data_IF_080830564106
#
_entry.id   IF_080830564106
#
_cell.length_a   1.000
_cell.length_b   1.000
_cell.length_c   1.000
_cell.angle_alpha   90.00
_cell.angle_beta   90.00
_cell.angle_gamma   90.00
#
_symmetry.space_group_name_H-M   'P 1'
#
loop_
_entity.id
_entity.type
_entity.pdbx_description
1 polymer ?
#
# COMPACT_ATOMS: atom_id res chain seq x y z
N UNK A 1 -4.83 -10.93 5.74
CA UNK A 1 -5.02 -9.73 6.26
C UNK A 1 -4.42 -8.51 5.36
N UNK A 2 -3.78 -8.56 4.70
CA UNK A 2 -3.78 -7.24 4.07
C UNK A 2 -4.75 -6.26 2.68
N UNK A 3 -5.55 -7.21 2.29
CA UNK A 3 -6.60 -6.71 0.85
C UNK A 3 -7.31 -6.07 1.53
N UNK A 4 -8.32 -5.98 2.88
CA UNK A 4 -8.77 -5.20 3.64
C UNK A 4 -8.33 -3.72 4.40
N UNK A 5 -6.74 -3.85 4.15
CA UNK A 5 -6.31 -3.18 5.31
C UNK A 5 -6.66 -1.33 5.33
N UNK A 6 -6.78 -1.02 4.14
CA UNK A 6 -7.21 0.30 3.73
C UNK A 6 -8.41 0.80 4.70
N UNK A 7 -9.62 0.14 4.47
CA UNK A 7 -11.06 0.50 4.80
C UNK A 7 -10.52 0.75 6.61
N UNK A 8 -9.80 -0.35 7.42
CA UNK A 8 -9.79 -0.54 8.76
C UNK A 8 -8.88 0.84 9.30
N UNK A 9 -8.02 0.89 8.55
CA UNK A 9 -7.03 2.28 8.71
C UNK A 9 -7.65 3.30 8.31
N UNK A 10 -8.31 3.82 7.80
CA UNK A 10 -9.38 4.64 7.69
C UNK A 10 -9.77 4.69 9.23
N UNK A 11 -10.17 3.86 10.15
CA UNK A 11 -11.01 4.04 11.16
C UNK A 11 -9.98 4.01 12.63
N UNK A 12 -9.25 3.07 12.14
CA UNK A 12 -8.29 3.05 13.49
C UNK A 12 -7.14 3.48 13.42
N UNK A 13 -6.45 3.92 12.13
CA UNK A 13 -5.02 3.93 11.37
C UNK A 13 -3.73 3.00 11.82
N UNK A 14 -3.08 2.71 11.49
CA UNK A 14 -1.96 1.81 12.04
C UNK A 14 -1.65 1.22 13.62
N UNK A 15 -1.50 -0.14 14.14
CA UNK A 15 -0.90 -0.68 15.07
C UNK A 15 -0.02 0.29 16.11
N UNK A 16 -0.63 0.48 17.22
CA UNK A 16 0.22 1.60 18.44
C UNK A 16 0.28 2.92 17.78
N UNK A 17 -1.01 3.68 16.93
CA UNK A 17 -1.17 4.39 16.60
C UNK A 17 -2.66 5.26 17.04
N UNK A 18 -3.26 6.09 17.49
CA UNK A 18 -4.70 5.82 18.10
C UNK A 18 -5.54 7.62 17.00
N UNK A 19 -6.65 7.54 17.08
CA UNK A 19 -7.01 8.04 15.74
C UNK A 19 -7.77 7.91 14.79
N UNK A 20 -8.67 8.54 14.05
CA UNK A 20 -9.19 8.20 12.81
C UNK A 20 -9.30 9.26 11.84
N UNK A 21 -9.42 8.73 10.52
CA UNK A 21 -8.85 9.67 9.40
C UNK A 21 -10.83 11.04 9.31
N UNK A 22 -11.66 9.94 10.03
CA UNK A 22 -13.08 10.97 10.28
C UNK A 22 -13.15 11.86 10.93
N UNK A 23 -12.55 11.93 11.77
CA UNK A 23 -12.14 12.80 13.05
C UNK A 23 -11.29 14.27 13.17
N UNK A 24 -12.18 15.27 12.65
CA UNK A 24 -11.23 15.85 12.80
C UNK A 24 -10.17 16.85 13.43
N UNK A 25 -10.46 16.38 15.00
CA UNK A 25 -9.35 16.38 16.11
C UNK A 25 -8.07 15.69 15.90
N UNK A 26 -8.20 14.52 14.98
CA UNK A 26 -7.13 13.33 15.21
C UNK A 26 -5.79 14.30 15.05
N UNK A 27 -4.79 13.66 16.03
CA UNK A 27 -3.18 13.97 15.79
C UNK A 27 -2.65 13.81 13.81
N UNK A 28 -3.27 13.05 12.91
CA UNK A 28 -3.65 12.99 12.02
C UNK A 28 -3.45 14.36 10.78
N UNK A 29 -4.41 15.62 11.50
CA UNK A 29 -4.49 16.40 10.59
C UNK A 29 -3.74 17.89 11.37
N UNK A 30 -3.11 18.33 10.37
CA UNK A 30 -2.76 19.96 11.16
C UNK A 30 -4.25 20.50 11.13
N UNK A 31 -3.90 21.53 11.85
CA UNK A 31 -5.31 22.55 12.48
C UNK A 31 -5.99 22.82 10.95
N UNK A 32 -5.66 23.46 9.91
CA UNK A 32 -5.69 23.82 8.66
C UNK A 32 -6.55 23.07 8.10
N UNK A 33 -6.07 21.78 8.34
CA UNK A 33 -6.91 20.32 7.13
C UNK A 33 -8.16 19.81 7.82
N UNK A 34 -9.03 20.56 9.16
CA UNK A 34 -9.87 20.47 9.71
C UNK A 34 -11.20 20.39 9.36
N UNK A 35 -11.55 21.23 8.20
CA UNK A 35 -12.29 21.81 7.17
C UNK A 35 -12.61 21.09 6.30
N UNK A 36 -11.29 20.61 5.67
CA UNK A 36 -11.26 19.33 4.54
C UNK A 36 -12.29 18.14 5.19
N UNK A 37 -11.40 17.75 6.61
CA UNK A 37 -11.93 16.62 7.26
C UNK A 37 -13.38 16.09 7.72
N UNK A 38 -13.70 17.89 7.63
CA UNK A 38 -15.56 17.69 7.96
C UNK A 38 -16.41 17.28 6.93
N UNK A 39 -15.99 18.28 5.42
CA UNK A 39 -16.60 18.28 4.33
C UNK A 39 -15.95 16.45 3.94
N UNK A 40 -15.42 15.86 3.84
CA UNK A 40 -15.11 14.64 3.30
C UNK A 40 -16.14 13.47 4.09
N UNK A 41 -16.06 13.50 5.32
CA UNK A 41 -16.51 12.98 6.23
C UNK A 41 -18.25 13.29 6.19
N UNK A 42 -18.69 14.76 5.93
CA UNK A 42 -20.26 15.02 5.49
C UNK A 42 -20.91 14.29 4.18
N UNK A 43 -19.45 14.39 3.42
CA UNK A 43 -19.61 13.44 1.73
C UNK A 43 -20.13 12.42 2.02
N UNK A 44 -19.11 11.48 2.65
CA UNK A 44 -19.55 9.69 2.76
C UNK A 44 -20.44 9.46 3.50
N UNK A 45 -20.86 10.52 5.02
CA UNK A 45 -22.45 9.99 5.11
C UNK A 45 -23.40 10.57 4.36
N UNK A 46 -23.01 10.62 3.41
CA UNK A 46 -24.35 11.47 2.52
C UNK A 46 -24.62 10.47 1.33
N UNK A 47 -23.01 9.76 1.06
CA UNK A 47 -23.42 8.88 0.13
C UNK A 47 -23.85 7.66 0.64
N UNK A 48 -23.33 7.12 1.65
CA UNK A 48 -23.83 6.04 2.94
C UNK A 48 -25.64 6.29 3.05
N UNK A 49 -26.18 7.37 3.42
CA UNK A 49 -27.78 7.58 3.33
C UNK A 49 -27.92 7.60 1.79
N UNK A 50 -28.01 7.98 0.81
CA UNK A 50 -27.96 7.14 -0.42
C UNK A 50 -27.90 5.91 -0.54
N UNK A 51 -27.08 5.24 -0.40
CA UNK A 51 -27.39 3.72 -0.92
C UNK A 51 -28.42 3.05 0.12
N UNK A 52 -28.27 4.00 1.45
CA UNK A 52 -29.36 3.17 2.29
C UNK A 52 -30.54 3.41 1.75
N UNK A 53 -31.01 4.52 1.21
CA UNK A 53 -32.19 4.93 0.83
C UNK A 53 -32.67 4.26 -0.55
N UNK A 54 -31.53 4.07 -1.57
CA UNK A 54 -31.77 2.89 -2.54
C UNK A 54 -32.24 1.45 -2.10
N UNK A 55 -31.68 0.92 -1.25
CA UNK A 55 -31.45 -0.66 -1.18
C UNK A 55 -32.90 -0.19 -0.49
N UNK A 56 -33.37 0.53 0.60
CA UNK A 56 -35.05 0.43 1.03
C UNK A 56 -36.13 0.68 -0.52
N UNK A 57 -35.49 1.76 -1.67
CA UNK A 57 -36.15 1.61 -2.81
C UNK A 57 -36.72 -0.07 -3.37
N UNK A 58 -35.33 -0.03 -3.90
CA UNK A 58 -35.13 -1.15 -4.54
C UNK A 58 -34.61 -2.57 -4.05
N UNK A 59 -34.09 -2.91 -3.13
CA UNK A 59 -34.07 -3.96 -2.82
C UNK A 59 -32.60 -3.90 -2.37
N UNK A 60 -31.94 -4.32 -1.03
CA UNK A 60 -30.39 -4.64 -0.85
C UNK A 60 -29.81 -5.45 -2.04
N UNK A 61 -30.39 -6.40 -2.49
CA UNK A 61 -29.72 -7.23 -3.25
C UNK A 61 -28.98 -6.48 -4.50
N UNK A 62 -29.80 -5.67 -5.48
CA UNK A 62 -29.41 -5.10 -6.40
C UNK A 62 -28.40 -3.79 -5.69
N UNK A 63 -28.06 -3.18 -4.66
CA UNK A 63 -27.43 -2.22 -4.73
C UNK A 63 -26.03 -2.64 -4.30
N UNK A 64 -26.55 -4.45 -3.48
CA UNK A 64 -25.06 -4.65 -2.88
C UNK A 64 -24.00 -5.18 -4.06
N UNK A 65 -25.10 -5.75 -5.55
CA UNK A 65 -24.36 -6.10 -6.62
C UNK A 65 -23.62 -4.83 -7.56
N UNK A 66 -24.48 -4.01 -7.34
CA UNK A 66 -24.28 -2.72 -8.54
C UNK A 66 -23.46 -1.91 -7.70
N UNK A 67 -23.08 -1.94 -6.46
CA UNK A 67 -21.96 -0.68 -5.49
C UNK A 67 -20.78 -1.79 -5.11
N UNK A 68 -21.75 -2.65 -3.96
CA UNK A 68 -20.89 -3.06 -2.65
C UNK A 68 -20.32 -3.92 -3.32
N UNK A 69 -20.56 -5.19 -3.80
CA UNK A 69 -19.97 -6.32 -4.80
C UNK A 69 -18.32 -5.24 -5.74
N UNK A 70 -18.99 -4.51 -6.53
CA UNK A 70 -17.58 -4.04 -7.36
C UNK A 70 -16.87 -3.04 -6.44
N UNK A 71 -17.07 -2.54 -5.27
CA UNK A 71 -16.38 -1.41 -4.44
C UNK A 71 -15.68 -2.45 -2.90
N UNK A 72 -16.16 -3.32 -2.92
CA UNK A 72 -15.07 -4.70 -2.59
C UNK A 72 -14.27 -5.04 -3.21
N UNK A 73 -14.13 -5.51 -4.81
CA UNK A 73 -13.26 -5.66 -5.48
C UNK A 73 -12.23 -4.78 -5.88
N UNK A 74 -12.93 -3.14 -5.70
CA UNK A 74 -11.80 -2.06 -5.85
C UNK A 74 -10.75 -2.10 -4.75
N UNK A 75 -11.48 -1.77 -3.82
CA UNK A 75 -10.59 -2.08 -2.54
C UNK A 75 -9.45 -3.41 -2.08
N UNK A 76 -9.84 -4.92 -2.29
CA UNK A 76 -8.99 -5.52 -2.40
C UNK A 76 -7.81 -5.61 -3.36
N UNK A 77 -8.17 -5.07 -4.89
CA UNK A 77 -7.42 -4.55 -5.96
C UNK A 77 -6.68 -3.44 -5.45
N UNK A 78 -6.75 -2.47 -5.07
CA UNK A 78 -6.22 -1.18 -4.22
C UNK A 78 -4.82 -1.44 -3.30
N UNK A 79 -5.70 -2.17 -2.54
CA UNK A 79 -4.74 -2.92 -1.36
C UNK A 79 -3.48 -4.30 -1.74
N UNK A 80 -4.18 -4.94 -2.99
CA UNK A 80 -2.91 -5.67 -3.84
C UNK A 80 -2.47 -5.21 -4.46
N UNK A 81 -2.38 -4.02 -5.19
CA UNK A 81 -1.14 -3.28 -5.55
C UNK A 81 -0.37 -2.36 -5.32
N UNK A 82 -1.15 -1.69 -4.24
CA UNK A 82 -0.27 -1.01 -3.16
C UNK A 82 1.20 -1.71 -2.57
N UNK A 83 0.22 -2.79 -2.03
CA UNK A 83 1.05 -3.66 -1.37
C UNK A 83 2.51 -4.22 -2.32
N UNK A 84 2.23 -4.72 -3.45
CA UNK A 84 2.66 -5.29 -4.54
C UNK A 84 4.33 -4.69 -4.89
N UNK A 85 3.89 -3.18 -4.98
CA UNK A 85 4.49 -1.77 -5.21
C UNK A 85 5.68 -1.60 -4.37
N UNK A 86 5.26 -2.24 -2.62
CA UNK A 86 5.44 -1.47 -1.64
C UNK A 86 6.51 -2.67 -0.97
N UNK A 87 6.19 -3.85 -1.44
CA UNK A 87 6.53 -4.92 -0.49
C UNK A 87 7.05 -6.22 -1.77
N UNK A 88 7.49 -7.42 -1.25
CA UNK A 88 8.07 -8.74 -1.96
C UNK A 88 9.07 -8.69 -3.39
N UNK A 89 10.01 -8.01 -2.77
CA UNK A 89 11.46 -7.75 -3.26
C UNK A 89 12.60 -7.94 -1.91
N UNK A 90 13.43 -8.63 -2.38
CA UNK A 90 13.96 -8.64 -0.55
C UNK A 90 15.03 -7.91 -0.36
N UNK A 91 15.18 -6.97 -1.07
CA UNK A 91 16.62 -5.96 -1.24
C UNK A 91 15.37 -4.70 -1.04
N UNK A 92 14.57 -4.73 0.07
CA UNK A 92 13.73 -2.97 0.31
C UNK A 92 14.08 -2.44 1.54
N UNK A 93 14.97 -1.85 1.80
CA UNK A 93 15.47 -0.88 2.72
C UNK A 93 14.06 0.37 3.11
N UNK A 94 14.01 0.23 3.60
CA UNK A 94 13.10 1.19 5.04
C UNK A 94 14.56 1.98 5.77
N UNK A 95 13.95 3.45 5.26
CA UNK A 95 14.87 4.88 5.46
C UNK A 95 13.75 5.46 6.80
N UNK A 96 14.82 5.48 8.05
CA UNK A 96 14.20 6.06 9.07
C UNK A 96 14.30 7.62 8.70
N UNK A 97 13.90 8.61 9.77
CA UNK A 97 13.63 10.06 9.37
C UNK A 97 14.51 10.72 10.72
N UNK A 98 14.79 10.02 11.76
CA UNK A 98 15.38 10.16 12.70
C UNK A 98 16.17 9.25 13.35
N UNK A 99 17.37 9.65 13.19
CA UNK A 99 18.91 8.45 13.46
C UNK A 99 18.51 8.25 15.21
N UNK A 100 18.88 6.65 15.42
CA UNK A 100 19.65 6.60 17.15
C UNK A 100 20.42 6.51 17.00
N UNK A 101 20.57 8.04 17.53
CA UNK A 101 22.20 8.83 18.37
C UNK A 101 21.87 10.34 18.45
N UNK A 102 23.25 11.01 18.98
CA UNK A 102 23.06 12.29 19.38
C UNK A 102 23.36 12.91 18.43
N UNK A 103 23.30 12.27 17.03
CA UNK A 103 23.81 12.93 15.70
C UNK A 103 22.79 13.06 15.33
N UNK A 104 22.50 14.61 15.28
CA UNK A 104 21.04 15.44 14.60
C UNK A 104 21.75 15.79 12.85
N UNK A 105 22.69 14.57 12.37
CA UNK A 105 23.04 15.13 10.80
C UNK A 105 23.21 14.39 9.72
N UNK A 106 22.74 13.02 10.23
CA UNK A 106 22.51 11.97 9.71
C UNK A 106 21.06 11.44 9.23
N UNK A 107 20.22 12.03 8.32
CA UNK A 107 18.65 11.67 8.44
C UNK A 107 18.93 10.80 6.97
N UNK A 108 18.46 9.46 6.96
CA UNK A 108 18.79 8.33 6.44
C UNK A 108 17.46 8.92 5.22
N UNK A 109 16.51 9.05 5.71
CA UNK A 109 15.23 8.98 5.03
C UNK A 109 15.26 10.65 4.11
N UNK A 110 14.99 10.37 3.08
CA UNK A 110 14.68 11.23 1.84
C UNK A 110 13.86 10.76 1.20
N UNK A 111 12.98 12.07 0.12
CA UNK A 111 12.25 11.98 -0.70
C UNK A 111 12.76 10.99 -2.05
N UNK A 112 13.48 11.32 -2.20
CA UNK A 112 14.25 9.99 -3.57
C UNK A 112 14.35 8.89 -2.93
N UNK A 113 15.12 8.67 -1.59
CA UNK A 113 15.75 7.68 -1.14
C UNK A 113 14.07 6.61 -1.09
N UNK A 114 13.21 7.43 -0.47
CA UNK A 114 11.74 6.69 0.12
C UNK A 114 10.95 6.33 -1.45
N UNK A 115 11.33 7.16 -2.66
CA UNK A 115 10.75 6.57 -3.73
C UNK A 115 11.19 5.63 -4.54
N UNK A 116 12.36 5.80 -4.79
CA UNK A 116 13.77 4.59 -4.93
C UNK A 116 12.99 3.21 -4.60
N UNK A 117 12.44 3.18 -2.94
CA UNK A 117 12.50 1.78 -2.43
C UNK A 117 10.74 1.01 -2.92
N UNK A 118 10.32 1.90 -3.83
CA UNK A 118 9.29 1.38 -4.55
C UNK A 118 9.61 0.27 -6.11
N UNK A 119 8.78 -0.47 -6.57
CA UNK A 119 9.04 -1.22 -7.20
C UNK A 119 8.11 -1.53 -8.15
N UNK A 120 8.57 -1.46 -9.93
CA UNK A 120 7.75 -1.22 -10.45
C UNK A 120 6.92 -2.72 -10.43
N UNK A 121 5.88 -2.86 -10.98
CA UNK A 121 5.39 -4.52 -11.72
C UNK A 121 4.51 -4.15 -12.95
N UNK A 122 5.01 -5.49 -13.27
CA UNK A 122 4.21 -5.76 -14.97
C UNK A 122 2.99 -6.71 -14.47
N UNK A 123 1.45 -5.83 -14.83
CA UNK A 123 0.08 -6.62 -14.72
C UNK A 123 -0.61 -7.13 -16.13
N UNK A 124 0.51 -7.25 -17.26
CA UNK A 124 0.12 -7.77 -18.13
C UNK A 124 -1.08 -6.79 -18.79
N UNK A 125 -2.16 -7.43 -19.53
CA UNK A 125 -3.44 -6.74 -20.44
C UNK A 125 -4.08 -5.73 -19.17
N UNK A 126 -3.94 -5.89 -17.81
CA UNK A 126 -4.79 -5.25 -17.12
C UNK A 126 -4.02 -3.57 -16.71
N UNK A 127 -2.54 -3.54 -17.28
CA UNK A 127 -1.91 -2.33 -17.40
C UNK A 127 -2.58 -1.20 -18.08
N UNK A 128 -3.61 -1.36 -19.36
CA UNK A 128 -3.80 -0.77 -19.71
C UNK A 128 -5.28 -0.01 -19.49
N UNK A 129 -5.93 -0.54 -18.42
CA UNK A 129 -7.16 -0.82 -17.33
C UNK A 129 -6.60 0.10 -16.54
N UNK A 130 -5.99 -0.34 -15.43
CA UNK A 130 -5.44 0.62 -14.63
C UNK A 130 -4.36 1.95 -15.02
N UNK A 131 -4.32 2.32 -15.83
CA UNK A 131 -3.68 3.40 -16.72
C UNK A 131 -1.95 3.24 -15.99
N UNK A 132 -1.59 2.41 -16.79
CA UNK A 132 -0.15 1.85 -16.44
C UNK A 132 0.51 2.15 -15.43
N UNK A 133 -0.30 1.96 -14.01
CA UNK A 133 0.14 2.19 -12.77
C UNK A 133 0.96 1.54 -12.33
N UNK A 134 2.00 0.24 -12.80
CA UNK A 134 2.94 -0.44 -12.97
C UNK A 134 4.65 0.39 -12.83
N UNK A 135 4.55 1.67 -13.25
CA UNK A 135 5.38 2.61 -13.50
C UNK A 135 5.59 3.68 -12.32
N UNK A 136 5.52 2.98 -10.65
CA UNK A 136 5.03 3.47 -9.90
C UNK A 136 6.68 4.07 -9.03
N UNK A 137 7.67 3.89 -9.81
CA UNK A 137 8.99 4.54 -8.90
C UNK A 137 8.99 6.01 -9.69
N UNK A 138 8.49 6.28 -11.03
CA UNK A 138 8.72 7.48 -11.67
C UNK A 138 7.32 8.29 -11.04
N UNK A 139 6.08 7.41 -10.84
CA UNK A 139 5.21 7.97 -10.06
C UNK A 139 5.70 8.39 -9.25
N UNK A 140 6.23 7.82 -8.20
CA UNK A 140 6.61 8.82 -7.10
C UNK A 140 7.53 9.71 -6.78
N UNK A 141 8.65 9.27 -7.44
CA UNK A 141 9.92 10.49 -8.13
C UNK A 141 9.39 12.13 -8.32
N UNK A 142 8.42 11.78 -9.36
CA UNK A 142 7.34 12.57 -10.01
C UNK A 142 6.06 12.57 -10.48
N UNK A 143 5.35 13.12 -9.18
CA UNK A 143 3.82 12.83 -9.15
C UNK A 143 3.07 14.21 -9.99
N UNK A 144 3.76 14.66 -10.60
CA UNK A 144 3.42 15.61 -11.07
C UNK A 144 3.20 15.29 -12.99
N UNK A 145 3.83 14.09 -13.29
CA UNK A 145 4.01 13.39 -14.90
C UNK A 145 2.66 12.82 -14.34
N UNK A 146 1.93 12.94 -15.88
CA UNK A 146 0.45 12.61 -15.71
C UNK A 146 0.44 10.91 -16.25
N UNK A 147 -0.32 9.96 -15.92
CA UNK A 147 -0.45 8.72 -16.08
C UNK A 147 0.01 8.25 -17.41
N UNK A 148 -0.91 9.01 -18.24
CA UNK A 148 -0.40 9.02 -19.99
C UNK A 148 0.96 9.35 -20.28
N UNK A 149 1.84 9.81 -19.63
CA UNK A 149 3.42 9.97 -19.96
C UNK A 149 4.33 9.20 -19.21
N UNK A 150 4.14 8.52 -17.64
CA UNK A 150 4.71 7.57 -16.79
C UNK A 150 5.32 6.81 -17.79
N UNK A 151 5.23 5.74 -18.70
CA UNK A 151 5.89 4.91 -19.25
C UNK A 151 6.99 5.60 -20.65
N UNK A 152 6.67 6.41 -20.97
CA UNK A 152 7.63 7.27 -21.51
C UNK A 152 8.79 8.03 -20.55
N UNK A 153 8.17 8.42 -19.55
CA UNK A 153 8.98 9.26 -18.80
C UNK A 153 9.96 7.58 -17.78
N UNK A 154 9.49 6.82 -18.18
CA UNK A 154 10.24 5.12 -17.12
C UNK A 154 11.00 4.98 -18.18
N UNK A 155 10.85 4.97 -19.25
CA UNK A 155 11.97 4.38 -20.47
C UNK A 155 12.96 5.43 -20.60
N UNK A 156 12.80 7.31 -20.63
CA UNK A 156 14.17 8.30 -20.25
C UNK A 156 14.78 8.02 -18.82
N UNK A 157 14.29 7.74 -18.02
CA UNK A 157 14.83 7.25 -16.52
C UNK A 157 15.69 6.38 -16.43
N UNK A 158 15.36 5.27 -16.93
CA UNK A 158 15.91 3.76 -16.74
C UNK A 158 17.65 4.01 -17.08
N UNK A 159 18.11 4.69 -18.34
CA UNK A 159 19.22 5.15 -17.56
C UNK A 159 20.24 5.65 -16.69
N UNK A 160 19.10 6.93 -16.09
CA UNK A 160 19.62 7.53 -15.48
C UNK A 160 19.65 6.87 -13.81
N UNK A 161 19.08 6.02 -13.60
CA UNK A 161 18.73 5.36 -12.21
C UNK A 161 19.36 4.29 -12.33
N UNK A 162 19.73 3.54 -13.48
CA UNK A 162 20.97 2.45 -14.00
C UNK A 162 21.06 1.24 -12.62
N UNK A 163 21.86 1.25 -12.33
CA UNK A 163 21.83 0.00 -10.80
C UNK A 163 20.64 0.34 -9.47
N UNK A 164 20.13 1.12 -9.70
CA UNK A 164 19.10 1.49 -8.77
C UNK A 164 17.83 1.11 -9.32
N UNK A 165 17.48 0.79 -10.63
CA UNK A 165 16.14 0.38 -11.38
C UNK A 165 16.54 -0.87 -11.45
N UNK A 166 15.02 -1.19 -10.64
CA UNK A 166 14.78 -2.32 -10.58
C UNK A 166 13.83 -2.67 -11.96
N UNK A 167 14.36 -3.93 -12.98
CA UNK A 167 13.19 -4.35 -13.82
C UNK A 167 12.48 -5.03 -13.25
N UNK A 168 10.68 -4.72 -13.68
CA UNK A 168 9.91 -5.68 -13.55
C UNK A 168 9.58 -7.05 -14.26
N UNK A 169 9.76 -8.00 -13.26
CA UNK A 169 9.58 -9.34 -14.75
C UNK A 169 8.04 -9.25 -15.03
N UNK A 170 8.75 -9.78 -16.41
CA UNK A 170 7.45 -9.29 -17.62
C UNK A 170 6.07 -10.64 -17.15
N UNK A 171 5.32 -10.03 -17.49
CA UNK A 171 3.87 -11.05 -17.36
C UNK A 171 3.80 -11.49 -18.88
N UNK A 172 2.88 -12.44 -18.58
CA UNK A 172 1.99 -12.98 -19.88
C UNK A 172 0.63 -12.17 -20.14
N UNK A 173 0.02 -12.30 -20.73
CA UNK A 173 -1.32 -12.03 -20.90
C UNK A 173 -1.92 -11.38 -19.13
N UNK A 174 -1.77 -12.32 -18.18
CA UNK A 174 -2.39 -12.08 -17.14
C UNK A 174 -1.01 -12.33 -15.72
N UNK A 175 -1.19 -11.30 -14.97
CA UNK A 175 -0.33 -11.24 -14.11
C UNK A 175 0.02 -12.39 -13.14
N UNK A 176 -0.06 -13.58 -13.61
CA UNK A 176 -0.01 -14.75 -12.48
C UNK A 176 1.38 -14.60 -11.61
N UNK A 177 2.74 -14.88 -12.14
CA UNK A 177 3.88 -14.43 -11.21
C UNK A 177 3.59 -13.90 -10.30
N UNK A 178 2.84 -12.71 -10.06
CA UNK A 178 2.54 -11.80 -8.72
C UNK A 178 1.56 -12.66 -7.55
N UNK A 179 1.18 -13.23 -7.70
CA UNK A 179 0.46 -14.12 -6.76
C UNK A 179 1.36 -14.90 -6.31
N UNK A 180 2.78 -15.66 -6.75
CA UNK A 180 4.25 -15.93 -6.28
C UNK A 180 4.40 -15.04 -5.66
N UNK A 181 4.36 -13.89 -5.79
CA UNK A 181 5.30 -12.55 -4.99
C UNK A 181 4.52 -12.37 -3.95
N UNK A 182 3.54 -12.47 -4.37
CA UNK A 182 1.98 -11.67 -3.12
C UNK A 182 2.29 -13.25 -1.57
N UNK A 183 2.53 -14.04 -2.12
CA UNK A 183 2.34 -15.02 -1.42
C UNK A 183 3.35 -15.37 -0.62
N UNK A 184 4.47 -15.19 -0.92
CA UNK A 184 6.05 -15.45 -0.40
C UNK A 184 6.10 -14.02 0.62
N UNK A 185 5.91 -12.77 -0.24
CA UNK A 185 5.94 -11.82 0.88
C UNK A 185 5.02 -11.94 2.16
N UNK A 186 3.77 -12.20 1.98
CA UNK A 186 3.38 -12.46 3.09
C UNK A 186 3.78 -13.67 4.02
N UNK A 187 4.32 -14.48 3.47
CA UNK A 187 5.16 -15.18 4.62
C UNK A 187 6.43 -14.63 5.38
N UNK A 188 7.07 -13.49 4.40
CA UNK A 188 8.61 -13.82 5.06
C UNK A 188 8.80 -12.33 5.19
N UNK A 189 7.47 -10.73 5.15
CA UNK A 189 7.53 -9.59 4.98
C UNK A 189 6.96 -9.59 6.08
N UNK A 190 7.17 -9.85 7.39
CA UNK A 190 6.14 -9.66 8.67
C UNK A 190 6.14 -7.90 9.00
N UNK A 191 7.62 -7.98 9.78
CA UNK A 191 8.33 -6.90 10.43
C UNK A 191 9.57 -5.73 9.98
N UNK A 192 9.40 -4.70 10.11
CA UNK A 192 10.51 -4.27 10.17
C UNK A 192 11.36 -4.06 11.71
N UNK A 193 12.77 -4.11 12.01
CA UNK A 193 13.34 -3.52 13.47
C UNK A 193 12.90 -2.66 13.86
N UNK A 194 12.86 -2.33 15.21
CA UNK A 194 12.33 -1.09 15.80
C UNK A 194 13.70 -0.58 16.25
N UNK A 195 14.93 -0.96 15.50
CA UNK A 195 16.35 -0.78 15.76
C UNK A 195 17.05 -0.72 14.55
N UNK A 196 17.86 0.54 14.26
CA UNK A 196 18.95 0.63 13.23
C UNK A 196 18.40 1.88 12.18
N UNK A 197 19.04 2.10 11.18
CA UNK A 197 18.55 3.98 10.59
C UNK A 197 18.09 3.39 9.35
N UNK A 198 18.69 1.72 9.06
CA UNK A 198 18.50 1.33 7.28
C UNK A 198 18.08 0.27 7.69
N UNK A 199 16.90 -0.36 7.29
CA UNK A 199 16.08 -1.46 7.85
C UNK A 199 15.46 -2.03 6.99
N UNK A 200 15.16 -3.57 6.98
CA UNK A 200 14.35 -4.83 6.15
C UNK A 200 13.62 -5.58 6.75
N UNK A 201 12.83 -5.60 5.96
CA UNK A 201 11.84 -6.92 5.98
C UNK A 201 12.13 -7.75 6.50
N UNK A 202 11.64 -8.25 7.98
CA UNK A 202 11.80 -9.50 8.42
C UNK A 202 10.68 -10.31 9.06
N UNK A 203 11.09 -11.93 8.87
CA UNK A 203 9.97 -12.75 9.44
C UNK A 203 9.97 -12.81 10.39
N UNK A 204 8.15 -13.01 11.27
CA UNK A 204 8.73 -13.32 12.63
C UNK A 204 8.34 -15.10 12.40
N UNK A 205 9.04 -15.47 13.20
CA UNK A 205 8.90 -16.97 13.00
C UNK A 205 7.67 -17.39 14.01
N UNK A 206 7.04 -16.84 14.36
CA UNK A 206 5.85 -17.45 15.92
C UNK A 206 4.49 -17.24 14.63
N UNK A 207 4.62 -16.12 13.62
CA UNK A 207 3.24 -16.16 12.36
C UNK A 207 3.32 -17.31 11.53
N UNK A 208 4.51 -18.56 11.57
CA UNK A 208 4.82 -19.19 10.08
C UNK A 208 4.22 -20.77 10.52
N UNK A 209 3.86 -20.80 11.97
CA UNK A 209 3.28 -21.80 12.73
C UNK A 209 4.32 -23.16 12.68
N UNK A 210 5.79 -23.08 12.91
CA UNK A 210 6.35 -24.26 13.39
C UNK A 210 6.08 -25.06 15.01
N UNK A 211 5.57 -23.99 15.59
CA UNK A 211 5.69 -24.31 17.26
C UNK A 211 4.13 -25.13 17.47
N UNK A 212 2.90 -25.78 16.52
CA UNK A 212 2.45 -26.72 17.03
C UNK A 212 2.85 -28.18 17.05
N UNK A 213 4.29 -28.27 16.81
CA UNK A 213 4.75 -29.68 16.70
C UNK A 213 5.99 -29.67 17.90
N UNK A 214 6.25 -28.83 18.61
CA UNK A 214 6.98 -28.99 19.87
C UNK A 214 6.10 -29.31 21.23
N UNK A 215 5.06 -28.30 20.77
CA UNK A 215 4.50 -28.36 21.94
C UNK A 215 3.28 -29.43 22.57
N UNK A 216 3.32 -30.89 21.14
CA UNK A 216 2.86 -31.99 21.19
C UNK A 216 4.00 -32.65 21.76
N UNK A 217 5.28 -32.59 22.27
CA UNK A 217 6.21 -33.59 22.62
C UNK A 217 6.65 -33.03 24.55
N UNK A 218 5.59 -31.98 24.89
CA UNK A 218 5.89 -31.84 26.21
C UNK A 218 4.44 -31.95 27.30
N UNK A 219 3.42 -32.36 26.45
CA UNK A 219 2.43 -32.78 27.19
C UNK A 219 2.66 -34.70 27.15
#
# INVERSE_FOLDING_TARGET
FPLLAFPVYLWYRSPGKTGSHFLPSSDLFSPKEKSDVIVSTTCWCIMISLLVALACVFGPVPVLMLYGVPYLVFVMWLDLVTYLHHHGHNDLPWYRGETSGNDHYLQEWSYLRGGLTTVDRDYGWINNIHHDIGTHVIHHLFPQIPHYHLVEATKAARPVLGRYYREPEKSGPLPLHLFGVLLRSLRVDHFVSDVGDVVYYQTDHSLNGTDWAEDAKHK
#
